data_IF_001688154646
#
_entry.id   IF_001688154646
#
_cell.length_a   1.000
_cell.length_b   1.000
_cell.length_c   1.000
_cell.angle_alpha   90.00
_cell.angle_beta   90.00
_cell.angle_gamma   90.00
#
_symmetry.space_group_name_H-M   'P 1'
#
loop_
_entity.id
_entity.type
_entity.pdbx_description
1 polymer ?
#
# COMPACT_ATOMS: atom_id res chain seq x y z
N UNK A 1 -10.27 13.89 -62.46
CA UNK A 1 -9.65 12.82 -62.36
C UNK A 1 -8.35 12.73 -62.07
N UNK A 2 -7.99 12.79 -61.08
CA UNK A 2 -7.98 12.37 -59.90
C UNK A 2 -6.62 13.28 -58.58
N UNK A 3 -7.30 13.33 -57.38
CA UNK A 3 -6.03 14.05 -56.26
C UNK A 3 -5.39 13.04 -55.94
N UNK A 4 -4.53 13.08 -55.54
CA UNK A 4 -3.44 12.45 -54.71
C UNK A 4 -3.37 12.93 -53.79
N UNK A 5 -3.48 12.75 -52.50
CA UNK A 5 -2.39 12.68 -50.84
C UNK A 5 -2.87 13.87 -50.20
N UNK A 6 -3.61 14.06 -49.43
CA UNK A 6 -3.36 15.20 -48.27
C UNK A 6 -2.50 14.33 -47.26
N UNK A 7 -1.66 14.56 -47.04
CA UNK A 7 -0.99 13.90 -45.60
C UNK A 7 -1.78 14.35 -44.63
N UNK A 8 -1.92 13.27 -44.02
CA UNK A 8 -2.63 13.60 -42.39
C UNK A 8 -1.79 13.68 -41.16
N UNK A 9 -1.69 15.12 -41.13
CA UNK A 9 -1.15 15.32 -39.73
C UNK A 9 -0.96 14.33 -38.48
N UNK A 10 0.23 14.10 -38.27
CA UNK A 10 0.22 13.25 -36.94
C UNK A 10 0.55 14.41 -35.84
N UNK A 11 -0.88 14.80 -34.67
CA UNK A 11 -0.25 15.51 -33.84
C UNK A 11 -1.02 14.55 -32.74
N UNK A 12 -0.32 13.40 -32.31
CA UNK A 12 -1.42 12.78 -30.95
C UNK A 12 0.10 12.10 -29.64
N UNK A 13 1.08 12.19 -30.26
CA UNK A 13 1.87 11.53 -29.45
C UNK A 13 2.69 12.39 -28.20
N UNK A 14 2.90 13.50 -28.45
CA UNK A 14 3.12 14.39 -27.17
C UNK A 14 2.11 14.34 -26.04
N UNK A 15 0.82 14.45 -26.35
CA UNK A 15 -0.34 14.46 -25.08
C UNK A 15 -0.73 12.93 -24.92
N UNK A 16 -0.50 11.80 -25.08
CA UNK A 16 -0.22 10.60 -24.48
C UNK A 16 0.82 10.35 -23.64
N UNK A 17 1.72 10.43 -23.87
CA UNK A 17 3.27 10.79 -23.12
C UNK A 17 3.18 11.94 -21.81
N UNK A 18 2.46 12.98 -21.97
CA UNK A 18 2.67 13.78 -20.77
C UNK A 18 1.05 12.93 -19.62
N UNK A 19 0.77 12.49 -20.75
CA UNK A 19 -1.47 11.90 -19.63
C UNK A 19 -0.45 10.91 -19.21
N UNK A 20 0.52 9.85 -19.61
CA UNK A 20 0.67 8.73 -18.62
C UNK A 20 1.70 9.33 -17.87
N UNK A 21 2.63 10.19 -18.07
CA UNK A 21 3.57 10.75 -17.25
C UNK A 21 2.66 11.54 -15.67
N UNK A 22 1.84 12.30 -16.01
CA UNK A 22 0.60 12.93 -15.41
C UNK A 22 0.00 11.65 -14.03
N UNK A 23 -0.46 10.89 -15.09
CA UNK A 23 -1.22 9.44 -14.14
C UNK A 23 -0.27 8.67 -13.41
N UNK A 24 0.94 8.53 -13.83
CA UNK A 24 2.10 7.89 -12.93
C UNK A 24 2.51 8.83 -11.38
N UNK A 25 2.73 10.66 -12.02
CA UNK A 25 2.71 11.48 -10.90
C UNK A 25 1.43 11.45 -9.86
N UNK A 26 0.31 11.28 -10.24
CA UNK A 26 -1.11 11.54 -9.52
C UNK A 26 -0.76 10.11 -8.60
N UNK A 27 -0.85 8.53 -9.25
CA UNK A 27 -0.41 7.51 -8.47
C UNK A 27 0.70 7.71 -7.56
N UNK A 28 1.65 8.09 -8.07
CA UNK A 28 2.61 8.40 -6.81
C UNK A 28 2.88 9.31 -5.91
N UNK A 29 1.81 10.56 -5.99
CA UNK A 29 1.58 11.18 -5.16
C UNK A 29 0.51 10.78 -4.01
N UNK A 30 -0.70 10.26 -4.90
CA UNK A 30 -1.47 9.44 -4.13
C UNK A 30 -1.05 8.29 -3.27
N UNK A 31 0.11 7.35 -3.75
CA UNK A 31 0.80 6.59 -2.57
C UNK A 31 1.75 7.67 -1.77
N UNK A 32 2.15 8.41 -2.08
CA UNK A 32 3.25 9.40 -1.30
C UNK A 32 2.11 9.69 -0.60
N UNK A 33 0.97 10.43 -0.16
CA UNK A 33 0.23 11.12 0.54
C UNK A 33 -0.12 10.09 1.74
N UNK A 34 0.19 8.67 1.88
CA UNK A 34 -0.29 7.77 2.96
C UNK A 34 1.50 7.25 4.02
N UNK A 35 2.43 7.91 2.75
CA UNK A 35 3.76 7.73 3.41
C UNK A 35 4.42 9.50 4.61
N UNK A 36 4.46 9.66 5.15
CA UNK A 36 5.02 10.37 6.15
C UNK A 36 6.46 10.75 6.29
N UNK A 37 7.08 11.00 4.86
CA UNK A 37 8.58 11.07 4.40
C UNK A 37 8.65 12.45 4.46
N UNK A 38 8.89 13.29 5.33
CA UNK A 38 9.27 14.80 5.21
C UNK A 38 9.73 15.02 4.35
N UNK A 39 9.75 16.57 3.56
CA UNK A 39 10.48 16.97 2.61
C UNK A 39 11.99 16.60 2.66
N UNK A 40 12.51 16.02 1.83
CA UNK A 40 14.20 15.76 1.57
C UNK A 40 14.53 16.95 1.06
N UNK A 41 14.25 17.88 1.45
CA UNK A 41 15.21 19.78 1.65
C UNK A 41 16.72 19.35 2.07
N UNK A 42 17.50 19.69 1.48
CA UNK A 42 18.80 20.94 1.47
C UNK A 42 19.59 20.12 2.60
N UNK A 43 20.19 19.48 2.18
CA UNK A 43 21.72 19.85 2.86
C UNK A 43 22.82 19.96 1.77
N UNK A 44 23.02 20.64 1.04
CA UNK A 44 23.87 20.94 0.20
C UNK A 44 25.25 21.12 1.15
N UNK A 45 25.96 19.97 1.53
CA UNK A 45 27.07 21.24 1.96
C UNK A 45 27.77 21.50 1.46
N UNK A 46 28.26 22.90 2.24
CA UNK A 46 28.94 23.62 1.82
C UNK A 46 30.49 23.01 1.59
N UNK A 47 30.48 22.95 0.62
CA UNK A 47 32.33 22.60 0.17
C UNK A 47 32.82 23.96 0.92
N UNK A 48 33.65 23.50 1.41
CA UNK A 48 35.40 24.64 2.38
C UNK A 48 35.73 25.07 0.38
N UNK A 49 36.03 26.26 0.23
CA UNK A 49 36.18 26.75 -0.64
C UNK A 49 38.04 26.75 -0.78
N UNK A 50 38.23 25.32 -1.22
CA UNK A 50 39.96 25.35 -1.53
C UNK A 50 40.12 26.39 -2.56
N UNK A 51 40.81 27.65 -2.53
CA UNK A 51 41.31 28.28 -3.12
C UNK A 51 42.32 27.78 -3.61
N UNK A 52 42.81 27.77 -4.93
CA UNK A 52 44.41 27.49 -5.63
C UNK A 52 45.25 28.77 -5.48
N UNK A 53 46.54 27.91 -4.88
CA UNK A 53 47.46 28.89 -4.86
C UNK A 53 47.66 29.61 -6.17
N UNK A 54 48.30 30.57 -6.30
CA UNK A 54 48.61 31.50 -6.99
C UNK A 54 49.54 30.84 -8.21
N UNK A 55 49.49 30.88 -9.56
CA UNK A 55 50.32 30.02 -10.31
C UNK A 55 51.24 30.63 -10.49
N UNK A 56 52.70 30.17 -10.92
CA UNK A 56 54.02 29.94 -10.80
C UNK A 56 53.99 31.21 -12.18
N UNK A 57 55.23 32.36 -12.17
CA UNK A 57 55.47 33.02 -13.04
C UNK A 57 55.88 32.15 -14.25
N UNK A 58 55.20 32.41 -15.98
CA UNK A 58 55.43 31.63 -16.83
C UNK A 58 57.11 31.23 -17.53
N UNK A 59 57.00 30.27 -17.27
CA UNK A 59 58.28 29.49 -17.77
C UNK A 59 57.97 29.23 -19.12
N UNK A 60 58.79 30.47 -20.34
CA UNK A 60 58.44 29.75 -21.46
C UNK A 60 59.34 27.97 -21.85
N UNK A 61 58.22 27.50 -21.68
CA UNK A 61 57.96 26.07 -22.52
C UNK A 61 57.88 26.10 -24.18
N UNK A 62 59.31 26.28 -24.62
CA UNK A 62 59.36 26.12 -26.03
C UNK A 62 58.41 25.28 -26.51
N UNK A 63 57.11 25.66 -26.51
CA UNK A 63 56.65 24.45 -27.41
C UNK A 63 57.33 23.73 -28.73
N UNK A 64 57.40 22.38 -28.50
CA UNK A 64 57.68 21.29 -29.26
C UNK A 64 56.47 21.26 -29.33
N UNK A 65 55.85 21.87 -30.49
CA UNK A 65 54.27 20.91 -30.93
C UNK A 65 54.97 19.46 -31.31
N UNK A 66 54.49 18.41 -31.00
CA UNK A 66 54.25 17.04 -31.76
C UNK A 66 53.65 17.32 -33.05
N UNK A 67 54.68 17.11 -34.44
CA UNK A 67 53.77 16.74 -35.70
C UNK A 67 52.38 16.47 -35.72
N UNK A 68 51.26 17.35 -35.87
CA UNK A 68 50.20 17.61 -35.76
C UNK A 68 49.22 16.31 -36.54
N UNK A 69 49.03 15.40 -35.51
CA UNK A 69 47.80 14.44 -35.67
C UNK A 69 46.46 15.49 -35.87
N UNK A 70 46.20 15.87 -36.81
CA UNK A 70 44.56 15.75 -36.77
C UNK A 70 44.28 14.74 -36.27
N UNK A 71 43.65 14.75 -35.04
CA UNK A 71 42.95 13.78 -34.57
C UNK A 71 41.52 13.87 -35.35
N UNK A 72 41.22 13.41 -36.26
CA UNK A 72 40.29 12.58 -37.02
C UNK A 72 39.13 12.55 -36.31
N UNK A 73 38.68 12.95 -35.08
CA UNK A 73 37.70 12.27 -34.06
C UNK A 73 36.23 11.43 -35.09
N UNK A 74 36.44 10.33 -35.10
CA UNK A 74 35.75 9.05 -35.96
C UNK A 74 34.25 9.71 -35.96
N UNK A 75 34.18 10.06 -37.29
CA UNK A 75 32.65 9.97 -37.24
C UNK A 75 31.58 8.86 -36.16
N UNK A 76 31.02 9.16 -34.75
CA UNK A 76 30.31 8.53 -33.68
C UNK A 76 29.83 7.26 -35.13
N UNK A 77 29.77 6.15 -34.13
CA UNK A 77 29.58 5.30 -35.23
C UNK A 77 27.59 5.26 -35.41
N UNK A 78 26.80 5.47 -36.65
CA UNK A 78 25.67 5.36 -36.79
C UNK A 78 25.11 4.36 -35.56
N UNK A 79 24.44 5.47 -34.84
CA UNK A 79 23.59 4.54 -33.71
C UNK A 79 22.54 3.68 -34.37
N UNK A 80 22.32 2.61 -33.79
CA UNK A 80 21.35 1.74 -34.58
C UNK A 80 20.16 2.70 -34.04
N UNK A 81 19.23 3.01 -35.37
CA UNK A 81 18.13 3.38 -35.30
C UNK A 81 17.22 2.78 -34.61
N UNK A 82 16.43 3.05 -33.69
CA UNK A 82 15.19 1.80 -33.32
C UNK A 82 13.97 2.19 -33.96
N UNK A 83 13.54 1.01 -34.69
CA UNK A 83 12.50 1.17 -35.68
C UNK A 83 10.86 1.63 -34.53
N UNK A 84 10.52 2.69 -35.25
CA UNK A 84 9.68 2.93 -34.75
C UNK A 84 8.59 2.09 -34.21
N UNK A 85 8.19 1.11 -34.88
CA UNK A 85 7.46 0.07 -34.40
C UNK A 85 7.55 -1.06 -33.44
N UNK A 86 9.21 -0.77 -32.75
CA UNK A 86 9.56 -1.67 -31.97
C UNK A 86 9.47 -0.51 -30.53
N UNK A 87 9.50 0.73 -30.68
CA UNK A 87 9.32 1.79 -29.81
C UNK A 87 7.38 1.58 -29.44
N UNK A 88 7.05 1.95 -30.61
CA UNK A 88 5.47 1.70 -30.17
C UNK A 88 4.89 0.19 -28.89
N UNK A 89 5.65 -0.85 -30.02
CA UNK A 89 5.59 -1.89 -29.44
C UNK A 89 5.97 -2.66 -27.78
N UNK A 90 6.76 -1.23 -27.59
CA UNK A 90 7.31 -1.78 -26.33
C UNK A 90 5.97 -0.55 -25.28
N UNK A 91 6.11 0.50 -25.85
CA UNK A 91 4.67 1.80 -25.18
C UNK A 91 3.58 0.76 -24.93
N UNK A 92 3.29 -0.15 -25.70
CA UNK A 92 1.92 -0.61 -25.84
C UNK A 92 2.19 -1.64 -24.88
N UNK A 93 3.26 -2.60 -24.33
CA UNK A 93 3.27 -3.38 -23.79
C UNK A 93 3.50 -3.15 -22.07
N UNK A 94 4.12 -1.61 -22.36
CA UNK A 94 3.99 -0.85 -20.85
C UNK A 94 2.68 -0.46 -20.07
N UNK A 95 1.69 -0.33 -21.42
CA UNK A 95 0.38 0.44 -20.73
C UNK A 95 -0.46 -0.72 -20.43
N UNK A 96 -0.69 -2.15 -21.25
CA UNK A 96 -1.60 -3.00 -20.88
C UNK A 96 -0.78 -3.85 -19.75
N UNK A 97 0.75 -3.93 -19.53
CA UNK A 97 0.86 -4.05 -17.94
C UNK A 97 0.55 -2.67 -16.48
N UNK A 98 0.62 -1.87 -17.01
CA UNK A 98 -0.31 -1.02 -16.07
C UNK A 98 -1.14 -1.03 -15.90
N UNK A 99 -2.38 -1.44 -17.15
CA UNK A 99 -3.81 -1.94 -17.01
C UNK A 99 -3.97 -3.11 -16.50
N UNK A 100 -3.10 -4.01 -16.65
CA UNK A 100 -3.30 -5.10 -15.67
C UNK A 100 -2.74 -5.21 -14.29
N UNK A 101 -1.99 -4.37 -13.99
CA UNK A 101 -1.82 -4.08 -12.70
C UNK A 101 -2.88 -3.46 -11.65
N UNK A 102 -3.62 -2.08 -12.45
CA UNK A 102 -4.82 -1.29 -12.10
C UNK A 102 -5.43 -2.44 -12.00
N UNK A 103 -6.10 -3.23 -13.17
CA UNK A 103 -7.28 -4.27 -13.28
C UNK A 103 -7.26 -5.55 -11.71
N UNK A 104 -5.79 -5.52 -11.83
CA UNK A 104 -5.30 -6.71 -10.49
C UNK A 104 -5.60 -6.08 -9.24
N UNK A 105 -5.20 -4.50 -9.00
CA UNK A 105 -5.32 -3.94 -7.66
C UNK A 105 -7.18 -3.50 -7.86
N UNK A 106 -7.56 -2.84 -8.30
CA UNK A 106 -9.16 -2.82 -8.21
C UNK A 106 -9.91 -3.85 -8.46
N UNK A 107 -8.95 -5.33 -8.51
CA UNK A 107 -10.20 -6.45 -8.66
C UNK A 107 -9.60 -7.09 -6.85
N UNK A 108 -8.51 -6.80 -6.59
CA UNK A 108 -8.30 -7.43 -4.85
C UNK A 108 -9.09 -6.40 -4.13
N UNK A 109 -8.84 -4.57 -3.96
CA UNK A 109 -9.76 -4.03 -3.32
C UNK A 109 -11.27 -4.54 -3.52
N UNK A 110 -11.62 -4.32 -4.73
CA UNK A 110 -12.90 -4.89 -5.01
C UNK A 110 -13.21 -5.95 -4.16
N UNK A 111 -12.55 -6.90 -3.96
CA UNK A 111 -12.89 -8.34 -3.74
C UNK A 111 -12.45 -8.44 -2.27
N UNK A 112 -11.50 -7.49 -1.63
CA UNK A 112 -11.83 -6.96 0.08
C UNK A 112 -12.66 -6.65 0.49
N UNK A 113 -13.24 -5.48 0.01
CA UNK A 113 -14.83 -5.00 -0.32
C UNK A 113 -15.91 -5.59 -0.64
N UNK A 114 -15.77 -6.35 -1.63
CA UNK A 114 -16.76 -6.81 -2.07
C UNK A 114 -16.67 -8.75 -1.64
N UNK A 115 -16.67 -8.98 -0.51
CA UNK A 115 -16.20 -10.42 0.07
C UNK A 115 -18.00 -10.06 1.30
N UNK A 116 -18.78 -10.26 0.52
CA UNK A 116 -19.94 -10.41 1.14
C UNK A 116 -19.89 -12.26 0.48
N UNK A 117 -19.68 -12.96 1.28
CA UNK A 117 -20.40 -14.76 0.82
C UNK A 117 -19.45 -15.17 -0.09
N UNK A 118 -18.36 -15.94 -0.22
CA UNK A 118 -18.17 -16.89 -0.65
C UNK A 118 -18.17 -18.11 0.08
N UNK A 119 -19.61 -18.37 1.21
CA UNK A 119 -20.34 -19.51 0.87
C UNK A 119 -20.78 -19.81 -0.68
N UNK A 120 -19.58 -20.59 -1.59
CA UNK A 120 -19.97 -21.64 -2.64
C UNK A 120 -19.50 -21.77 -3.69
N UNK A 121 -17.50 -21.08 -3.48
CA UNK A 121 -16.67 -22.18 -4.48
C UNK A 121 -16.31 -23.05 -3.98
N UNK A 122 -16.92 -24.38 -3.48
CA UNK A 122 -16.55 -25.65 -3.61
C UNK A 122 -16.15 -25.92 -4.76
N UNK A 123 -15.55 -26.41 -5.65
CA UNK A 123 -14.50 -27.33 -5.15
C UNK A 123 -13.43 -27.44 -6.06
N UNK A 124 -12.06 -28.85 -5.70
CA UNK A 124 -12.11 -29.85 -5.12
C UNK A 124 -10.30 -29.90 -4.40
N UNK A 125 -10.42 -29.45 -2.94
CA UNK A 125 -9.20 -29.95 -2.57
C UNK A 125 -9.54 -30.44 -1.25
N UNK A 126 -9.40 -31.72 -0.92
CA UNK A 126 -10.27 -32.11 0.18
C UNK A 126 -9.41 -32.26 1.71
N UNK A 127 -10.00 -31.14 2.20
CA UNK A 127 -10.11 -30.73 3.38
C UNK A 127 -11.82 -30.33 4.14
N UNK A 128 -12.15 -31.01 5.05
CA UNK A 128 -13.43 -30.56 5.79
C UNK A 128 -13.57 -29.13 6.28
N UNK A 129 -13.77 -28.07 5.54
CA UNK A 129 -14.20 -26.95 5.89
C UNK A 129 -14.32 -26.91 7.39
N UNK A 130 -13.36 -26.90 8.45
CA UNK A 130 -13.04 -27.01 9.80
C UNK A 130 -13.27 -25.79 10.18
N UNK A 131 -14.56 -25.67 11.01
CA UNK A 131 -15.11 -23.93 11.59
C UNK A 131 -14.09 -23.94 12.55
N UNK A 132 -13.29 -22.59 12.43
CA UNK A 132 -12.51 -22.34 13.91
C UNK A 132 -13.24 -22.69 15.09
N UNK A 133 -13.22 -23.41 15.75
CA UNK A 133 -13.49 -23.98 16.89
C UNK A 133 -13.00 -22.74 17.74
N UNK A 134 -13.84 -21.34 18.12
CA UNK A 134 -13.44 -20.29 18.82
C UNK A 134 -14.55 -20.16 20.01
N UNK A 135 -14.33 -20.12 21.16
CA UNK A 135 -15.51 -19.58 22.02
C UNK A 135 -16.00 -18.19 22.26
N UNK A 136 -16.89 -18.20 21.39
CA UNK A 136 -17.70 -16.90 21.61
C UNK A 136 -18.19 -16.15 22.72
N UNK A 137 -18.25 -17.47 23.45
CA UNK A 137 -18.34 -16.68 25.13
C UNK A 137 -17.04 -15.84 25.52
N UNK A 138 -15.63 -16.19 25.26
CA UNK A 138 -14.98 -15.83 25.41
C UNK A 138 -14.37 -14.59 24.85
N UNK A 139 -14.92 -14.26 23.59
CA UNK A 139 -15.13 -13.16 22.84
C UNK A 139 -16.22 -12.37 23.17
N UNK A 140 -16.86 -12.42 23.91
CA UNK A 140 -17.95 -11.83 24.05
C UNK A 140 -17.52 -11.32 25.70
N UNK A 141 -17.02 -12.00 26.81
CA UNK A 141 -16.31 -11.66 27.87
C UNK A 141 -15.31 -10.64 28.07
N UNK A 142 -14.22 -10.49 26.59
CA UNK A 142 -13.68 -10.03 26.46
C UNK A 142 -14.01 -8.21 25.27
N UNK A 143 -15.16 -8.36 25.09
CA UNK A 143 -15.48 -6.92 25.00
C UNK A 143 -16.72 -6.51 25.78
N UNK A 144 -16.59 -7.34 26.73
CA UNK A 144 -17.66 -6.51 27.77
C UNK A 144 -16.22 -6.19 28.90
N UNK A 145 -14.91 -6.69 29.29
CA UNK A 145 -13.96 -5.99 29.75
C UNK A 145 -14.08 -5.01 28.95
N UNK A 146 -13.53 -4.76 27.67
CA UNK A 146 -13.33 -3.49 27.30
C UNK A 146 -14.31 -2.17 26.99
N UNK A 147 -15.48 -2.78 27.21
CA UNK A 147 -16.61 -1.83 27.72
C UNK A 147 -16.61 -1.49 28.73
N UNK A 148 -16.62 -2.18 29.90
CA UNK A 148 -16.18 -1.92 31.59
C UNK A 148 -14.73 -0.95 31.62
N UNK A 149 -13.83 -1.27 31.09
CA UNK A 149 -12.28 0.07 30.84
C UNK A 149 -12.88 1.56 30.09
N UNK A 150 -13.46 1.09 29.42
CA UNK A 150 -13.83 2.46 28.50
C UNK A 150 -15.00 3.81 29.17
N UNK A 151 -15.46 2.81 29.81
CA UNK A 151 -16.71 3.52 30.76
C UNK A 151 -16.12 4.02 32.12
N UNK A 152 -14.92 3.51 32.44
CA UNK A 152 -14.19 3.87 33.82
C UNK A 152 -13.61 4.54 33.25
N UNK A 153 -13.68 5.36 32.40
CA UNK A 153 -12.23 6.20 32.21
C UNK A 153 -10.83 5.81 31.83
N UNK A 154 -10.62 4.59 31.51
CA UNK A 154 -9.44 4.13 31.06
C UNK A 154 -9.58 5.01 29.52
N UNK A 155 -7.46 5.15 29.15
CA UNK A 155 -7.25 5.64 28.25
C UNK A 155 -8.09 4.67 26.99
N UNK A 156 -8.24 5.19 25.49
CA UNK A 156 -9.32 4.84 24.49
C UNK A 156 -8.05 4.18 23.93
N UNK A 157 -6.80 4.36 23.90
CA UNK A 157 -5.66 3.62 23.00
C UNK A 157 -5.09 2.25 23.75
N UNK A 158 -5.48 2.59 25.07
CA UNK A 158 -4.84 1.26 25.99
C UNK A 158 -6.02 0.25 26.09
N UNK A 159 -7.41 0.66 26.31
CA UNK A 159 -8.32 -0.03 25.97
C UNK A 159 -8.31 -0.72 24.89
N UNK A 160 -8.52 -0.55 23.37
CA UNK A 160 -8.23 -0.59 22.47
C UNK A 160 -7.40 -2.03 22.37
N UNK A 161 -6.33 -1.58 22.52
CA UNK A 161 -4.80 -2.48 22.51
C UNK A 161 -5.36 -3.55 23.57
N UNK A 162 -5.57 -3.59 24.29
CA UNK A 162 -5.51 -4.35 25.26
C UNK A 162 -6.90 -5.06 24.68
N UNK A 163 -7.61 -5.21 24.21
CA UNK A 163 -8.79 -5.54 23.62
C UNK A 163 -8.68 -6.46 22.62
N UNK A 164 -7.54 -6.10 21.79
CA UNK A 164 -7.13 -6.46 20.43
C UNK A 164 -6.32 -7.46 20.79
N UNK A 165 -5.31 -7.55 21.87
CA UNK A 165 -3.84 -8.71 22.19
C UNK A 165 -5.27 -10.07 22.64
N UNK A 166 -6.38 -9.66 23.81
CA UNK A 166 -6.91 -10.51 24.38
C UNK A 166 -7.72 -11.46 22.65
N UNK A 167 -8.65 -10.66 22.00
CA UNK A 167 -9.17 -11.42 21.05
C UNK A 167 -7.70 -12.10 20.06
N UNK A 168 -6.71 -11.79 19.91
CA UNK A 168 -5.29 -12.56 19.17
C UNK A 168 -5.29 -13.78 19.87
N UNK A 169 -5.15 -13.68 21.49
CA UNK A 169 -4.94 -14.98 22.23
C UNK A 169 -6.06 -15.87 21.99
N UNK A 170 -7.28 -15.27 22.08
CA UNK A 170 -8.71 -16.15 21.93
C UNK A 170 -8.50 -16.79 20.01
N UNK A 171 -8.34 -15.78 19.31
CA UNK A 171 -7.65 -16.62 17.42
C UNK A 171 -7.10 -17.38 17.95
N UNK A 172 -5.64 -17.77 18.63
CA UNK A 172 -4.36 -18.58 18.49
C UNK A 172 -5.07 -19.68 19.33
N UNK A 173 -5.71 -19.78 20.39
CA UNK A 173 -6.06 -20.99 20.73
C UNK A 173 -7.23 -21.55 19.68
N UNK A 174 -7.94 -21.23 18.31
CA UNK A 174 -8.80 -21.70 17.26
C UNK A 174 -8.23 -23.30 17.00
N UNK A 175 -6.74 -23.41 17.20
CA UNK A 175 -6.40 -24.61 16.95
C UNK A 175 -6.11 -24.98 14.83
N UNK A 176 -6.14 -23.46 14.44
CA UNK A 176 -6.25 -23.49 13.18
C UNK A 176 -4.37 -23.30 13.39
N UNK A 177 -4.04 -23.58 12.27
CA UNK A 177 -2.10 -23.19 12.06
C UNK A 177 -2.44 -21.79 11.08
N UNK A 178 -1.80 -20.69 11.32
CA UNK A 178 -1.35 -19.46 10.87
C UNK A 178 -0.22 -19.77 9.62
N UNK A 179 -0.56 -19.35 8.23
CA UNK A 179 -0.12 -18.93 6.90
C UNK A 179 1.70 -18.66 7.08
N UNK A 180 2.05 -19.06 6.55
CA UNK A 180 3.77 -18.73 6.53
C UNK A 180 4.24 -17.65 6.39
N UNK A 181 3.32 -16.88 5.47
CA UNK A 181 3.49 -15.34 5.30
C UNK A 181 2.04 -14.09 6.03
N UNK A 182 1.51 -15.20 6.41
CA UNK A 182 0.24 -14.41 7.53
C UNK A 182 0.67 -13.71 8.65
N UNK A 183 0.43 -12.41 8.77
CA UNK A 183 0.18 -11.57 9.92
C UNK A 183 -0.35 -12.01 10.79
N UNK A 184 -0.32 -11.73 12.22
CA UNK A 184 -1.15 -11.68 13.24
C UNK A 184 -2.19 -11.27 13.06
N UNK A 185 -2.40 -10.39 13.00
CA UNK A 185 -3.80 -8.86 12.75
C UNK A 185 -4.72 -9.83 11.95
N UNK A 186 -3.40 -10.16 10.45
CA UNK A 186 -4.84 -11.26 9.45
C UNK A 186 -5.29 -12.08 9.63
N UNK A 187 -4.38 -12.88 10.79
CA UNK A 187 -4.66 -14.50 11.00
C UNK A 187 -5.80 -14.21 12.08
N UNK A 188 -6.14 -13.55 13.21
CA UNK A 188 -6.88 -12.93 14.22
C UNK A 188 -8.57 -12.36 13.71
N UNK A 189 -7.93 -11.43 12.14
CA UNK A 189 -9.31 -10.90 11.52
C UNK A 189 -9.59 -12.05 11.27
N UNK A 190 -9.20 -13.11 9.94
CA UNK A 190 -9.56 -14.48 9.52
C UNK A 190 -10.39 -14.88 10.64
N UNK A 191 -10.00 -15.88 11.85
CA UNK A 191 -10.50 -16.30 12.63
C UNK A 191 -11.72 -15.45 12.90
N UNK A 192 -11.88 -14.37 13.59
CA UNK A 192 -12.86 -13.58 14.13
C UNK A 192 -14.48 -13.19 13.30
N UNK A 193 -13.32 -13.30 12.11
CA UNK A 193 -14.77 -13.08 10.85
C UNK A 193 -15.57 -14.58 10.83
N UNK A 194 -14.98 -14.96 10.93
CA UNK A 194 -15.78 -16.62 11.16
C UNK A 194 -17.04 -17.08 12.53
N UNK A 195 -16.77 -16.42 13.20
CA UNK A 195 -17.45 -16.27 14.50
C UNK A 195 -18.07 -14.67 14.63
N UNK A 196 -17.81 -13.95 13.81
CA UNK A 196 -18.25 -12.81 13.93
C UNK A 196 -19.61 -12.73 12.69
N UNK A 197 -20.68 -11.81 12.49
CA UNK A 197 -21.74 -11.80 11.86
C UNK A 197 -21.13 -10.71 10.95
N UNK A 198 -20.65 -9.56 11.60
CA UNK A 198 -20.74 -8.08 10.88
C UNK A 198 -18.92 -7.76 10.91
N UNK A 199 -18.75 -7.93 9.81
CA UNK A 199 -17.54 -7.70 9.06
C UNK A 199 -16.96 -5.81 8.78
N UNK A 200 -18.04 -5.34 9.24
CA UNK A 200 -17.95 -3.66 8.98
C UNK A 200 -17.68 -3.79 10.26
N UNK A 201 -18.21 -3.95 11.52
CA UNK A 201 -18.12 -3.49 12.99
C UNK A 201 -16.31 -4.22 13.34
N UNK A 202 -16.10 -5.40 12.77
CA UNK A 202 -14.52 -5.76 12.81
C UNK A 202 -13.76 -5.21 12.43
N UNK A 203 -13.80 -4.44 11.12
CA UNK A 203 -12.85 -3.66 10.22
C UNK A 203 -13.11 -2.35 10.99
N UNK A 204 -13.96 -1.79 12.21
CA UNK A 204 -13.58 -0.57 12.32
C UNK A 204 -13.38 -0.74 14.05
N UNK A 205 -13.60 -2.13 14.72
CA UNK A 205 -12.35 -2.34 15.83
C UNK A 205 -10.78 -2.00 15.40
N UNK A 206 -10.60 -3.02 14.25
CA UNK A 206 -9.60 -2.62 13.49
C UNK A 206 -8.94 -1.89 13.03
N UNK A 207 -9.54 -0.58 12.84
CA UNK A 207 -9.07 0.33 12.19
C UNK A 207 -9.05 2.00 13.90
N UNK A 208 -9.96 1.41 14.55
CA UNK A 208 -9.87 1.84 15.95
C UNK A 208 -8.16 1.42 16.62
N UNK A 209 -8.11 0.06 16.62
CA UNK A 209 -6.72 -0.76 16.82
C UNK A 209 -5.34 -0.09 16.04
N UNK A 210 -5.37 0.34 14.91
CA UNK A 210 -4.14 0.70 14.18
C UNK A 210 -3.79 2.10 14.75
N UNK A 211 -5.53 2.94 14.53
CA UNK A 211 -5.23 4.34 14.87
C UNK A 211 -4.69 4.37 16.87
N UNK A 212 -4.71 3.53 17.49
CA UNK A 212 -3.94 3.11 18.99
C UNK A 212 -2.60 2.80 18.89
N UNK A 213 -2.01 2.26 18.06
CA UNK A 213 -1.20 1.75 18.08
C UNK A 213 -0.15 3.22 17.39
N UNK A 214 -0.54 3.83 16.26
CA UNK A 214 0.16 4.79 15.64
C UNK A 214 0.12 5.89 15.58
N UNK A 215 -1.11 6.55 16.47
CA UNK A 215 -1.36 7.74 15.94
C UNK A 215 -0.72 8.75 16.93
N UNK A 216 -0.24 9.37 16.75
CA UNK A 216 0.31 10.61 17.86
C UNK A 216 -0.68 11.25 18.71
N UNK A 217 -1.81 11.82 17.93
CA UNK A 217 -2.89 12.25 18.83
C UNK A 217 -3.43 10.94 19.92
N UNK A 218 -3.58 11.79 21.18
CA UNK A 218 -4.42 10.94 22.11
C UNK A 218 -5.90 10.45 21.51
N UNK A 219 -6.55 9.70 21.66
CA UNK A 219 -8.05 9.47 21.18
C UNK A 219 -8.48 10.53 22.40
N UNK A 220 -9.38 11.11 21.69
CA UNK A 220 -10.85 12.01 22.18
C UNK A 220 -12.42 11.80 22.69
N UNK A 221 -12.62 12.18 23.70
CA UNK A 221 -14.10 11.66 24.07
C UNK A 221 -15.01 11.45 22.93
N UNK A 222 -15.08 12.36 21.51
CA UNK A 222 -15.62 11.62 20.31
C UNK A 222 -15.17 9.93 20.12
N UNK A 223 -14.20 9.91 19.94
CA UNK A 223 -13.05 8.34 19.58
C UNK A 223 -13.67 7.62 20.79
N UNK A 224 -13.97 7.78 22.17
CA UNK A 224 -14.17 7.15 23.05
C UNK A 224 -15.69 6.26 22.84
N UNK A 225 -16.73 7.48 22.28
CA UNK A 225 -18.44 6.95 21.82
C UNK A 225 -17.77 6.12 20.91
N UNK A 226 -17.20 6.39 20.20
CA UNK A 226 -16.90 5.61 19.50
C UNK A 226 -16.38 3.84 19.12
N UNK A 227 -15.53 3.64 19.99
CA UNK A 227 -15.20 2.61 20.38
C UNK A 227 -16.25 1.92 20.97
N UNK A 228 -16.51 2.74 22.40
CA UNK A 228 -18.08 2.11 22.89
C UNK A 228 -19.33 1.74 21.87
N UNK A 229 -19.46 1.81 20.95
CA UNK A 229 -20.31 1.94 19.91
C UNK A 229 -20.33 0.60 19.25
N UNK A 230 -18.93 0.91 18.84
CA UNK A 230 -18.19 -0.65 17.84
C UNK A 230 -18.46 -1.91 18.80
N UNK A 231 -17.72 -1.63 20.35
CA UNK A 231 -18.11 -2.54 21.05
C UNK A 231 -18.84 -3.56 21.47
N UNK A 232 -19.89 -2.65 22.04
CA UNK A 232 -21.58 -2.65 21.98
C UNK A 232 -21.98 -3.80 20.75
N UNK A 233 -21.81 -2.87 19.75
CA UNK A 233 -22.67 -3.80 18.69
C UNK A 233 -21.72 -5.12 18.38
N UNK A 234 -20.30 -5.41 18.42
CA UNK A 234 -19.77 -6.52 18.38
C UNK A 234 -20.37 -7.55 19.63
N UNK A 235 -20.68 -6.94 20.63
CA UNK A 235 -20.77 -8.03 21.73
C UNK A 235 -22.35 -7.91 21.80
N UNK A 236 -23.44 -7.43 21.40
CA UNK A 236 -24.71 -7.65 21.56
C UNK A 236 -25.23 -8.50 20.15
N UNK A 237 -24.39 -8.43 18.66
CA UNK A 237 -24.15 -9.64 17.87
C UNK A 237 -23.91 -10.85 18.30
N UNK A 238 -22.79 -11.45 19.01
CA UNK A 238 -22.54 -12.49 18.97
C UNK A 238 -23.23 -13.26 20.66
N UNK A 239 -23.93 -12.11 21.50
CA UNK A 239 -24.54 -12.29 22.51
C UNK A 239 -26.56 -12.66 22.22
N UNK A 240 -26.57 -12.67 20.80
CA UNK A 240 -28.01 -12.87 20.04
C UNK A 240 -27.87 -14.54 19.68
N UNK A 241 -26.66 -14.70 19.29
CA UNK A 241 -26.24 -15.97 18.71
C UNK A 241 -25.76 -16.99 19.15
N UNK A 242 -25.24 -16.71 20.43
CA UNK A 242 -25.04 -17.71 21.66
C UNK A 242 -26.27 -18.05 22.56
N UNK A 243 -27.36 -17.04 22.39
CA UNK A 243 -28.58 -16.86 23.04
C UNK A 243 -29.51 -17.88 22.09
N UNK A 244 -29.48 -17.86 20.79
CA UNK A 244 -30.23 -18.52 19.77
C UNK A 244 -30.00 -20.20 19.76
N UNK A 245 -28.25 -20.64 20.32
CA UNK A 245 -28.31 -21.55 20.30
C UNK A 245 -28.78 -22.53 21.46
N UNK A 246 -28.61 -22.15 22.55
CA UNK A 246 -29.16 -22.45 23.84
C UNK A 246 -30.83 -23.11 23.95
#
# INVERSE_FOLDING_TARGET
>A
MRDPEQEPGRPTTGFAAVAVVAALVLVLASLGATSSWGPLVEVLVEAPVVTPPPPPPPTETVGVQPPGLEEVLPEPPPVPEIPDWLAQLVIAVGVAALAAVVVWFVVRVVRSVRRPDLRRAGAPTGTAVEVPEIDEGEVVESLGRTLASLRAGVAVDDAIVECWHRLEAIAADSGIARGPSQTSQEFTVQILSHAMVDDAALAELVDLYRQALFSTHVLDDTDRERAIECVERLAGQLGAEVGDAR
#
